data_IF_195881292326
#
_entry.id   IF_195881292326
#
_cell.length_a   1.000
_cell.length_b   1.000
_cell.length_c   1.000
_cell.angle_alpha   90.00
_cell.angle_beta   90.00
_cell.angle_gamma   90.00
#
_symmetry.space_group_name_H-M   'P 1'
#
loop_
_entity.id
_entity.type
_entity.pdbx_description
1 polymer ?
#
# COMPACT_ATOMS: atom_id res chain seq x y z
N UNK A 1 7.90 31.12 -2.67
CA UNK A 1 8.98 30.43 -3.68
C UNK A 1 9.37 28.73 -2.66
N UNK A 2 9.82 28.98 -1.92
CA UNK A 2 10.43 27.97 -1.13
C UNK A 2 9.27 26.97 -0.78
N UNK A 3 8.33 27.18 -0.16
CA UNK A 3 6.51 26.24 -0.12
C UNK A 3 6.80 25.15 -1.32
N UNK A 4 6.80 25.85 -2.29
CA UNK A 4 6.11 24.61 -3.25
C UNK A 4 7.10 23.94 -4.07
N UNK A 5 8.38 24.35 -3.77
CA UNK A 5 9.89 23.53 -4.18
C UNK A 5 9.40 22.17 -3.13
N UNK A 6 8.85 22.70 -2.06
CA UNK A 6 8.79 21.69 -0.68
C UNK A 6 8.02 20.08 -1.45
N UNK A 7 6.34 20.89 -1.52
CA UNK A 7 5.46 20.25 -2.10
C UNK A 7 5.44 19.29 -3.26
N UNK A 8 6.66 19.59 -4.12
CA UNK A 8 7.33 19.33 -5.34
C UNK A 8 7.93 17.96 -4.79
N UNK A 9 9.00 18.22 -4.09
CA UNK A 9 9.95 17.37 -3.62
C UNK A 9 9.00 16.47 -2.53
N UNK A 10 8.26 16.61 -2.13
CA UNK A 10 7.13 15.28 -0.94
C UNK A 10 6.42 14.17 -1.94
N UNK A 11 5.68 15.36 -3.16
CA UNK A 11 5.06 14.65 -4.29
C UNK A 11 6.23 13.58 -4.65
N UNK A 12 7.26 14.28 -5.00
CA UNK A 12 8.46 13.32 -5.55
C UNK A 12 8.82 11.92 -4.97
N UNK A 13 8.82 12.32 -3.62
CA UNK A 13 9.28 11.14 -2.55
C UNK A 13 8.11 10.11 -2.63
N UNK A 14 7.18 10.59 -2.76
CA UNK A 14 5.69 9.52 -3.20
C UNK A 14 5.47 8.96 -4.14
N UNK A 15 5.56 9.28 -5.28
CA UNK A 15 5.88 8.89 -6.29
C UNK A 15 7.04 7.68 -6.48
N UNK A 16 8.23 8.01 -5.77
CA UNK A 16 9.17 7.06 -5.24
C UNK A 16 8.63 5.95 -4.82
N UNK A 17 8.29 6.31 -3.86
CA UNK A 17 8.01 4.89 -2.89
C UNK A 17 6.65 3.99 -3.25
N UNK A 18 5.66 4.98 -4.09
CA UNK A 18 4.54 4.25 -4.90
C UNK A 18 5.38 3.09 -5.83
N UNK A 19 6.14 3.70 -6.75
CA UNK A 19 6.90 3.15 -7.55
C UNK A 19 7.45 1.58 -6.88
N UNK A 20 8.27 1.91 -5.71
CA UNK A 20 9.38 1.12 -4.80
C UNK A 20 8.35 -0.44 -4.41
N UNK A 21 7.41 0.40 -4.16
CA UNK A 21 6.22 -0.90 -3.63
C UNK A 21 5.43 -1.41 -5.09
N UNK A 22 5.14 -0.80 -6.05
CA UNK A 22 5.28 -2.45 -7.31
C UNK A 22 6.44 -2.74 -7.51
N UNK A 23 7.62 -1.99 -7.56
CA UNK A 23 8.56 -2.56 -8.14
C UNK A 23 8.63 -4.17 -7.44
N UNK A 24 8.51 -4.22 -5.95
CA UNK A 24 8.71 -5.05 -5.14
C UNK A 24 7.70 -6.37 -5.44
N UNK A 25 6.59 -5.89 -5.82
CA UNK A 25 5.50 -6.90 -6.44
C UNK A 25 5.83 -7.11 -8.12
N UNK A 26 6.46 -6.26 -8.78
CA UNK A 26 7.40 -7.21 -9.87
C UNK A 26 8.26 -7.90 -9.66
N UNK A 27 9.03 -7.42 -8.94
CA UNK A 27 10.20 -8.58 -8.27
C UNK A 27 9.73 -10.03 -7.89
N UNK A 28 8.75 -9.69 -6.71
CA UNK A 28 7.76 -11.12 -6.14
C UNK A 28 7.58 -12.15 -7.38
N UNK A 29 6.47 -11.34 -8.59
CA UNK A 29 6.21 -12.15 -9.38
C UNK A 29 6.90 -12.58 -10.80
N UNK A 30 8.81 -11.91 -10.97
CA UNK A 30 9.50 -12.70 -11.78
C UNK A 30 10.43 -13.45 -10.95
N UNK A 31 10.17 -13.16 -9.50
CA UNK A 31 10.89 -14.28 -8.88
C UNK A 31 10.09 -16.15 -8.77
N UNK A 32 8.82 -16.26 -8.60
CA UNK A 32 8.14 -16.93 -8.56
C UNK A 32 7.99 -17.37 -10.04
N UNK A 33 7.24 -17.17 -11.40
CA UNK A 33 7.77 -16.90 -12.29
C UNK A 33 8.94 -17.74 -13.07
N UNK A 34 10.12 -17.35 -12.47
CA UNK A 34 11.59 -17.88 -12.63
C UNK A 34 11.41 -19.26 -11.64
N UNK A 35 10.78 -19.33 -10.45
CA UNK A 35 11.32 -20.36 -9.43
C UNK A 35 12.42 -20.42 -9.15
N UNK A 36 12.30 -19.06 -8.48
CA UNK A 36 13.59 -18.34 -7.58
C UNK A 36 13.52 -17.48 -6.84
N UNK A 37 14.75 -17.67 -5.69
CA UNK A 37 14.09 -16.88 -4.32
C UNK A 37 14.60 -15.40 -4.47
N UNK A 38 13.31 -14.63 -4.14
CA UNK A 38 13.96 -13.21 -4.05
C UNK A 38 15.49 -12.86 -3.29
N UNK A 39 15.59 -11.54 -3.20
CA UNK A 39 16.81 -11.19 -2.48
C UNK A 39 16.70 -11.51 -0.97
N UNK A 40 17.36 -11.71 -0.36
CA UNK A 40 17.75 -11.96 1.43
C UNK A 40 17.04 -10.11 2.47
N UNK A 41 17.01 -9.25 1.35
CA UNK A 41 16.93 -8.22 2.12
C UNK A 41 15.53 -7.87 1.83
N UNK A 42 14.74 -8.60 0.69
CA UNK A 42 13.26 -8.47 0.32
C UNK A 42 12.42 -9.10 1.54
N UNK A 43 13.16 -10.05 2.25
CA UNK A 43 12.76 -10.82 3.86
C UNK A 43 12.64 -10.08 4.71
N UNK A 44 13.97 -9.74 4.74
CA UNK A 44 14.09 -8.13 6.06
C UNK A 44 13.14 -7.29 5.99
N UNK A 45 12.16 -6.72 5.02
CA UNK A 45 11.78 -5.84 4.77
C UNK A 45 10.22 -6.75 5.72
N UNK A 46 9.65 -7.75 5.11
CA UNK A 46 8.72 -8.39 5.39
C UNK A 46 8.72 -8.52 6.69
N UNK A 47 9.93 -8.78 7.50
CA UNK A 47 10.05 -9.32 8.73
C UNK A 47 10.21 -8.06 9.47
N UNK A 48 10.54 -6.89 9.34
CA UNK A 48 10.24 -5.68 9.88
C UNK A 48 9.22 -4.82 10.05
N UNK A 49 8.41 -5.22 9.03
CA UNK A 49 6.80 -4.72 8.77
C UNK A 49 6.14 -5.55 9.39
N UNK A 50 6.05 -6.68 10.13
CA UNK A 50 5.75 -7.44 11.23
C UNK A 50 5.93 -7.81 12.46
N UNK A 51 7.20 -7.19 12.34
CA UNK A 51 7.78 -7.06 14.26
C UNK A 51 6.79 -5.69 15.04
N UNK A 52 6.06 -4.90 13.57
CA UNK A 52 5.73 -4.08 14.32
C UNK A 52 4.21 -4.05 14.53
N UNK A 53 3.78 -5.14 13.79
CA UNK A 53 2.27 -5.68 14.31
C UNK A 53 1.67 -6.60 15.13
N UNK A 54 2.35 -7.65 14.72
CA UNK A 54 2.22 -9.15 15.20
C UNK A 54 3.16 -9.80 15.26
N UNK A 55 3.59 -10.64 16.72
CA UNK A 55 4.62 -11.35 16.62
C UNK A 55 4.88 -13.26 16.48
N UNK A 56 4.20 -13.29 15.09
CA UNK A 56 4.14 -14.46 14.60
C UNK A 56 5.21 -14.67 13.47
N UNK A 57 6.07 -15.68 13.42
CA UNK A 57 7.54 -15.68 12.73
C UNK A 57 6.85 -15.95 11.30
N UNK A 58 7.21 -15.08 10.37
CA UNK A 58 6.62 -14.93 8.88
C UNK A 58 7.63 -16.14 8.22
N UNK A 59 7.16 -16.76 7.40
CA UNK A 59 7.74 -17.79 5.81
C UNK A 59 8.62 -17.28 5.25
N UNK A 60 9.63 -17.60 4.64
CA UNK A 60 10.60 -16.57 4.05
C UNK A 60 10.66 -17.68 2.92
N UNK A 61 9.70 -17.66 2.24
CA UNK A 61 9.27 -18.59 1.19
C UNK A 61 8.42 -17.78 -0.13
N UNK A 62 9.44 -17.62 -1.47
CA UNK A 62 9.01 -17.02 -2.57
C UNK A 62 8.04 -17.69 -3.14
N UNK A 63 7.00 -18.69 -2.49
CA UNK A 63 5.48 -19.23 -3.15
C UNK A 63 4.61 -18.93 -3.92
N UNK A 64 4.00 -19.22 -4.45
CA UNK A 64 2.90 -19.22 -5.61
C UNK A 64 1.80 -18.74 -3.90
N UNK A 65 1.67 -19.04 -3.44
CA UNK A 65 0.94 -18.40 -1.96
C UNK A 65 0.99 -17.10 -1.76
N UNK A 66 2.22 -16.46 -1.52
CA UNK A 66 2.78 -14.86 -1.32
C UNK A 66 2.57 -13.97 -2.11
N UNK A 67 2.67 -14.77 -3.44
CA UNK A 67 2.40 -13.72 -4.94
C UNK A 67 0.73 -13.76 -5.11
N UNK A 68 -0.12 -15.16 -4.40
CA UNK A 68 -1.56 -14.83 -4.91
C UNK A 68 -1.91 -13.92 -3.77
N UNK A 69 -1.67 -14.01 -2.40
CA UNK A 69 -1.74 -12.31 -1.54
C UNK A 69 -1.61 -11.32 -1.94
N UNK A 70 -0.54 -11.04 -2.28
CA UNK A 70 0.06 -9.95 -2.87
C UNK A 70 -0.57 -9.19 -3.89
N UNK A 71 -0.95 -10.40 -4.80
CA UNK A 71 -1.72 -10.16 -5.93
C UNK A 71 -3.69 -9.54 -5.36
N UNK A 72 -4.02 -10.26 -4.83
CA UNK A 72 -5.58 -9.86 -4.10
C UNK A 72 -5.54 -8.75 -3.49
N UNK A 73 -4.38 -8.54 -3.04
CA UNK A 73 -3.88 -7.18 -1.98
C UNK A 73 -4.29 -5.96 -2.78
N UNK A 74 -3.24 -5.68 -4.06
CA UNK A 74 -2.48 -5.16 -5.39
C UNK A 74 -3.92 -4.92 -5.99
N UNK A 75 -4.62 -6.07 -6.41
CA UNK A 75 -6.19 -6.06 -6.98
C UNK A 75 -7.34 -4.80 -6.36
N UNK A 76 -7.42 -5.61 -4.86
CA UNK A 76 -8.05 -5.18 -4.24
C UNK A 76 -8.03 -3.77 -3.83
N UNK A 77 -6.81 -3.30 -3.67
CA UNK A 77 -6.35 -1.65 -3.07
C UNK A 77 -6.26 -1.05 -4.48
N UNK A 78 -6.43 -1.55 -5.82
CA UNK A 78 -6.80 -0.88 -7.01
C UNK A 78 -7.95 -0.43 -7.51
N UNK A 79 -9.22 -1.28 -7.06
CA UNK A 79 -10.47 -1.26 -7.04
C UNK A 79 -11.32 -0.42 -5.99
N UNK A 80 -11.23 -0.26 -5.22
CA UNK A 80 -11.77 0.18 -4.25
C UNK A 80 -11.35 1.64 -4.03
N UNK A 81 -9.89 2.25 -4.91
CA UNK A 81 -9.60 3.33 -4.94
C UNK A 81 -10.03 3.92 -5.94
N UNK A 82 -10.33 3.05 -6.87
CA UNK A 82 -10.88 3.56 -8.05
C UNK A 82 -12.51 4.39 -7.62
N UNK A 83 -13.31 2.92 -6.88
CA UNK A 83 -14.35 3.02 -6.23
C UNK A 83 -14.95 4.64 -5.70
N UNK A 84 -13.93 4.60 -4.63
CA UNK A 84 -13.66 5.99 -3.65
C UNK A 84 -13.31 6.64 -4.92
N UNK A 85 -12.87 7.35 -5.70
CA UNK A 85 -12.58 8.05 -6.48
C UNK A 85 -13.57 8.54 -7.45
N UNK A 86 -14.76 7.54 -7.66
CA UNK A 86 -16.05 8.06 -8.72
C UNK A 86 -17.04 8.18 -7.19
N UNK A 87 -17.08 7.80 -6.30
CA UNK A 87 -17.92 8.54 -5.42
C UNK A 87 -17.57 9.70 -5.12
N UNK A 88 -16.23 10.28 -4.45
CA UNK A 88 -16.17 11.34 -3.99
C UNK A 88 -16.31 12.61 -5.50
N UNK A 89 -15.57 11.96 -6.65
CA UNK A 89 -16.24 12.80 -7.73
C UNK A 89 -17.74 13.01 -8.48
N UNK A 90 -18.44 12.32 -7.79
CA UNK A 90 -19.99 12.21 -8.12
C UNK A 90 -20.59 13.41 -7.06
N UNK A 91 -19.95 13.65 -6.03
CA UNK A 91 -20.17 14.37 -4.75
C UNK A 91 -19.37 15.68 -4.98
N UNK A 92 -18.80 16.23 -5.46
CA UNK A 92 -17.76 17.25 -5.48
C UNK A 92 -17.44 17.81 -6.67
N UNK A 93 -17.84 17.38 -8.07
CA UNK A 93 -17.35 17.87 -9.28
C UNK A 93 -15.96 18.64 -9.50
N UNK A 94 -15.75 18.95 -8.46
CA UNK A 94 -14.27 19.39 -8.63
C UNK A 94 -13.36 17.96 -8.98
N UNK A 95 -12.25 17.79 -9.28
CA UNK A 95 -11.30 16.95 -9.81
C UNK A 95 -10.37 17.40 -8.22
N UNK A 96 -9.81 18.43 -7.81
CA UNK A 96 -8.74 18.59 -7.11
C UNK A 96 -9.59 18.20 -5.72
N UNK A 97 -10.43 18.64 -4.96
CA UNK A 97 -10.99 17.39 -3.87
C UNK A 97 -11.65 16.07 -4.08
N UNK A 98 -11.85 15.31 -5.26
CA UNK A 98 -12.26 14.39 -4.93
C UNK A 98 -10.65 13.69 -4.91
N UNK A 99 -9.57 14.07 -5.84
CA UNK A 99 -8.30 13.42 -5.33
C UNK A 99 -7.70 13.51 -4.46
N UNK A 100 -7.97 14.78 -3.23
CA UNK A 100 -7.49 14.71 -1.96
C UNK A 100 -8.46 14.25 -1.03
N UNK A 101 -9.66 13.80 -1.34
CA UNK A 101 -10.57 13.24 -0.14
C UNK A 101 -10.07 11.26 -0.51
N UNK A 102 -9.89 11.33 -1.94
CA UNK A 102 -8.88 9.42 -2.47
C UNK A 102 -7.97 9.83 -1.73
N UNK A 103 -7.06 10.67 -2.02
CA UNK A 103 -5.88 10.47 -0.73
C UNK A 103 -5.56 9.93 0.43
N UNK A 104 -6.79 10.81 1.18
CA UNK A 104 -6.80 10.64 2.55
C UNK A 104 -7.60 9.19 2.66
N UNK A 105 -8.38 8.64 2.17
CA UNK A 105 -9.09 7.49 2.01
C UNK A 105 -8.05 6.28 2.03
N UNK A 106 -7.02 6.32 1.08
CA UNK A 106 -6.38 5.13 0.44
C UNK A 106 -5.32 4.65 1.61
N UNK A 107 -5.06 5.49 3.01
CA UNK A 107 -4.52 4.73 3.44
C UNK A 107 -5.53 3.68 4.28
N UNK A 108 -6.63 3.90 4.69
CA UNK A 108 -7.88 3.37 4.93
C UNK A 108 -7.82 1.72 4.40
N UNK A 109 -8.01 2.41 2.65
CA UNK A 109 -8.22 1.43 1.98
C UNK A 109 -7.32 0.53 1.87
N UNK A 110 -5.88 0.36 2.42
CA UNK A 110 -4.82 -0.54 2.20
C UNK A 110 -4.67 -1.13 3.83
N UNK A 111 -5.10 0.15 4.59
CA UNK A 111 -5.13 -1.43 6.59
C UNK A 111 -6.48 -2.42 6.12
N UNK A 112 -7.58 -1.73 5.39
CA UNK A 112 -8.82 -2.75 4.80
C UNK A 112 -8.33 -3.91 4.25
N UNK A 113 -8.06 -3.54 3.12
CA UNK A 113 -7.09 -4.45 2.14
C UNK A 113 -6.60 -6.01 2.79
N UNK A 114 -5.39 -5.08 3.80
CA UNK A 114 -4.52 -5.70 4.24
C UNK A 114 -4.96 -6.83 5.13
N UNK A 115 -6.14 -6.63 6.12
CA UNK A 115 -7.23 -7.15 6.59
C UNK A 115 -7.42 -8.33 6.18
N UNK A 116 -8.36 -8.05 4.95
CA UNK A 116 -8.99 -8.64 4.01
C UNK A 116 -8.30 -9.95 3.73
N UNK A 117 -7.06 -9.55 2.92
CA UNK A 117 -6.05 -10.51 2.45
C UNK A 117 -5.81 -11.81 3.37
N UNK A 118 -5.26 -11.44 4.99
CA UNK A 118 -5.02 -12.25 6.06
C UNK A 118 -6.55 -13.21 6.16
N UNK A 119 -7.55 -12.73 5.85
CA UNK A 119 -8.74 -13.58 6.38
C UNK A 119 -9.26 -14.36 5.23
N UNK A 120 -8.87 -13.90 4.29
CA UNK A 120 -9.30 -14.80 2.66
C UNK A 120 -8.60 -15.71 2.58
N UNK A 121 -7.21 -15.97 3.01
CA UNK A 121 -6.29 -17.08 3.31
C UNK A 121 -6.93 -17.80 4.35
N UNK A 122 -7.89 -18.15 5.06
CA UNK A 122 -8.48 -18.72 5.79
C UNK A 122 -9.58 -19.68 5.46
N UNK A 123 -10.07 -19.34 4.34
CA UNK A 123 -11.30 -19.78 3.39
C UNK A 123 -11.22 -20.77 2.96
N UNK A 124 -9.85 -20.96 2.78
CA UNK A 124 -9.15 -21.74 1.43
C UNK A 124 -8.60 -22.76 2.25
N UNK A 125 -7.90 -23.11 3.26
CA UNK A 125 -6.64 -23.35 3.83
C UNK A 125 -7.23 -24.28 5.22
N UNK A 126 -8.11 -25.63 4.88
CA UNK A 126 -8.42 -25.99 6.00
C UNK A 126 -7.87 -27.24 6.65
N UNK A 127 -6.74 -26.94 6.93
CA UNK A 127 -6.24 -27.82 7.84
C UNK A 127 -5.06 -27.66 7.99
N UNK A 128 -4.10 -26.65 7.55
CA UNK A 128 -2.61 -25.80 7.85
C UNK A 128 -2.84 -25.13 8.99
N UNK A 129 -1.23 -24.99 9.98
CA UNK A 129 -1.17 -23.46 10.88
C UNK A 129 -1.41 -22.29 9.91
N UNK A 130 -1.72 -21.81 10.47
CA UNK A 130 -1.67 -20.10 9.62
C UNK A 130 -0.20 -19.86 9.16
N UNK A 131 0.03 -19.79 8.18
CA UNK A 131 1.50 -20.01 7.56
C UNK A 131 1.05 -18.19 6.96
N UNK A 132 2.06 -17.09 7.54
CA UNK A 132 2.05 -15.65 6.79
C UNK A 132 3.47 -15.85 6.08
N UNK A 133 3.61 -15.39 5.39
CA UNK A 133 4.56 -15.28 3.70
C UNK A 133 5.18 -13.53 4.12
N UNK A 134 6.46 -13.70 4.47
CA UNK A 134 7.28 -12.29 4.57
C UNK A 134 7.39 -11.17 2.97
N UNK A 135 7.39 -12.16 2.41
CA UNK A 135 7.58 -11.35 0.99
C UNK A 135 5.91 -10.47 0.80
N UNK A 136 4.77 -11.05 1.07
CA UNK A 136 3.63 -10.92 1.21
C UNK A 136 3.31 -9.14 1.94
N UNK A 137 3.78 -9.25 2.77
CA UNK A 137 4.03 -8.55 4.15
C UNK A 137 5.02 -7.32 3.88
N UNK A 138 6.19 -7.72 2.71
CA UNK A 138 6.56 -6.26 2.50
C UNK A 138 6.46 -5.54 1.47
N UNK A 139 5.66 -6.34 0.61
CA UNK A 139 4.77 -5.43 -0.25
C UNK A 139 3.81 -4.62 0.32
N UNK A 140 2.72 -5.16 1.07
CA UNK A 140 1.36 -4.80 1.40
C UNK A 140 2.11 -3.38 2.24
N UNK A 141 3.20 -4.03 3.56
CA UNK A 141 3.51 -2.72 4.12
C UNK A 141 4.70 -1.81 3.67
N UNK A 142 5.15 -1.87 2.25
CA UNK A 142 5.35 -0.92 1.35
C UNK A 142 4.21 0.33 1.34
N UNK A 143 2.91 -0.73 0.70
CA UNK A 143 2.01 0.12 0.11
C UNK A 143 1.17 0.97 0.91
N UNK A 144 1.25 0.59 2.72
CA UNK A 144 0.83 1.15 3.88
C UNK A 144 1.71 2.43 4.28
N UNK A 145 2.81 2.39 4.00
CA UNK A 145 4.01 3.78 4.50
C UNK A 145 3.19 4.52 3.18
N UNK A 146 3.71 4.15 1.84
CA UNK A 146 3.36 4.77 0.65
C UNK A 146 1.78 5.67 1.08
N UNK A 147 1.24 5.18 1.46
CA UNK A 147 -0.30 5.47 1.73
C UNK A 147 -0.58 6.62 2.84
N UNK A 148 0.46 6.41 3.63
CA UNK A 148 0.39 7.02 4.70
C UNK A 148 0.91 8.53 4.75
N UNK A 149 2.26 8.56 3.77
CA UNK A 149 2.83 9.81 3.13
C UNK A 149 2.12 10.34 2.15
N UNK A 150 1.10 9.90 1.48
CA UNK A 150 0.15 10.16 0.56
C UNK A 150 -0.92 11.11 1.44
N UNK A 151 -1.74 10.25 3.25
CA UNK A 151 -2.69 10.85 3.98
C UNK A 151 -1.52 12.22 4.04
N UNK A 152 -0.42 12.40 4.78
CA UNK A 152 0.11 13.69 5.20
C UNK A 152 0.49 14.77 4.57
N UNK A 153 0.52 14.29 2.98
CA UNK A 153 0.61 15.17 1.96
C UNK A 153 -1.13 15.89 1.64
N UNK A 154 -1.77 15.24 1.66
CA UNK A 154 -3.46 15.61 1.48
C UNK A 154 -3.72 16.38 3.05
N UNK A 155 -3.19 15.91 4.10
CA UNK A 155 -3.77 16.78 5.10
C UNK A 155 -2.90 18.28 5.09
N UNK A 156 -1.39 18.63 4.95
CA UNK A 156 -0.63 19.37 4.35
C UNK A 156 -1.48 20.45 3.48
N UNK A 157 -1.83 19.71 2.42
CA UNK A 157 -2.27 20.71 1.51
C UNK A 157 -3.47 21.14 1.66
N UNK A 158 -5.06 20.57 2.38
CA UNK A 158 -5.69 20.81 2.91
C UNK A 158 -5.69 22.04 3.58
N UNK A 159 -4.82 21.95 5.12
CA UNK A 159 -4.40 22.91 5.92
C UNK A 159 -3.56 24.31 5.28
N UNK A 160 -2.90 23.91 4.22
CA UNK A 160 -2.32 25.37 3.54
C UNK A 160 -3.50 25.75 2.53
N UNK A 161 -4.70 25.23 2.26
CA UNK A 161 -5.55 25.44 0.93
C UNK A 161 -6.25 26.51 2.16
N UNK A 162 -6.58 25.92 3.43
CA UNK A 162 -7.72 27.08 4.58
C UNK A 162 -6.61 27.80 4.98
N UNK A 163 -5.37 28.70 4.94
CA UNK A 163 -4.88 29.81 5.49
C UNK A 163 -4.39 30.45 4.54
N UNK A 164 -4.68 30.00 3.27
CA UNK A 164 -4.88 31.29 1.80
C UNK A 164 -6.00 31.34 1.54
N UNK A 165 -7.01 30.57 2.12
CA UNK A 165 -8.50 31.44 1.59
C UNK A 165 -9.14 32.23 3.00
N UNK A 166 -8.83 32.09 4.34
CA UNK A 166 -8.99 33.08 5.65
C UNK A 166 -7.08 34.07 5.53
N UNK A 167 -7.07 35.02 5.01
CA UNK A 167 -6.82 36.28 5.51
C UNK A 167 -7.11 36.92 6.40
#
# INVERSE_FOLDING_TARGET
MGYYLFYLFFAFIICLTYGFSFYLYLLLELAVKQKKEVPDWFYRIGQSMQDRFHRVKLENSTNFAALKQSRFFLRGMLLLSFFTYLFFHSQSHAISSALLNCGKAQFVICLVMKELTQYWDLSFSTKEKRKYYSPSFAVSGCFIISSVLLLLFAVSMEQLRFHISFP
#
